data_IF_806599818062
#
_entry.id   IF_806599818062
#
_cell.length_a   1.000
_cell.length_b   1.000
_cell.length_c   1.000
_cell.angle_alpha   90.00
_cell.angle_beta   90.00
_cell.angle_gamma   90.00
#
_symmetry.space_group_name_H-M   'P 1'
#
loop_
_entity.id
_entity.type
_entity.pdbx_description
1 polymer ?
#
# COMPACT_ATOMS: atom_id res chain seq x y z
N UNK A 1 7.52 -45.10 21.35
CA UNK A 1 7.53 -45.10 20.22
C UNK A 1 6.14 -43.77 20.37
N UNK A 2 5.68 -42.01 20.19
CA UNK A 2 5.07 -41.77 20.02
C UNK A 2 4.42 -41.32 18.22
N UNK A 3 3.43 -42.48 18.45
CA UNK A 3 2.37 -42.59 17.05
C UNK A 3 2.45 -40.99 16.34
N UNK A 4 2.96 -40.98 15.59
CA UNK A 4 3.53 -39.90 14.87
C UNK A 4 2.27 -39.80 14.04
N UNK A 5 0.90 -39.23 14.91
CA UNK A 5 -0.55 -38.86 14.46
C UNK A 5 -0.73 -37.76 13.48
N UNK A 6 0.48 -36.98 13.77
CA UNK A 6 0.06 -35.46 13.29
C UNK A 6 0.07 -35.69 12.13
N UNK A 7 -1.20 -34.31 11.74
CA UNK A 7 -1.46 -34.92 10.22
C UNK A 7 -0.75 -33.71 9.27
N UNK A 8 -0.44 -34.29 8.10
CA UNK A 8 0.55 -33.96 7.51
C UNK A 8 0.08 -32.21 6.53
N UNK A 9 1.33 -31.47 7.42
CA UNK A 9 0.70 -29.98 7.19
C UNK A 9 0.14 -29.41 5.76
N UNK A 10 -0.92 -28.84 5.53
CA UNK A 10 -1.18 -28.34 4.02
C UNK A 10 -0.25 -26.98 3.70
N UNK A 11 0.82 -27.30 3.09
CA UNK A 11 2.38 -26.24 2.97
C UNK A 11 1.45 -25.40 2.01
N UNK A 12 0.68 -25.75 1.05
CA UNK A 12 -0.10 -24.88 0.00
C UNK A 12 -0.90 -24.07 0.76
N UNK A 13 -1.74 -24.01 1.53
CA UNK A 13 -2.75 -22.82 2.12
C UNK A 13 -1.56 -21.90 3.15
N UNK A 14 -0.67 -22.64 3.35
CA UNK A 14 0.34 -21.75 4.27
C UNK A 14 0.83 -20.55 3.22
N UNK A 15 1.49 -21.45 2.26
CA UNK A 15 2.16 -20.41 1.77
C UNK A 15 1.24 -19.55 1.00
N UNK A 16 0.45 -19.99 0.09
CA UNK A 16 -1.49 -18.94 -0.07
C UNK A 16 -0.58 -17.61 0.94
N UNK A 17 -1.18 -18.13 1.60
CA UNK A 17 -1.81 -16.93 2.69
C UNK A 17 -0.41 -16.28 3.08
N UNK A 18 0.61 -17.01 3.24
CA UNK A 18 1.91 -15.66 3.17
C UNK A 18 2.25 -15.11 2.30
N UNK A 19 2.13 -15.25 0.90
CA UNK A 19 2.10 -14.62 -0.55
C UNK A 19 1.24 -13.29 -0.13
N UNK A 20 0.24 -13.23 0.19
CA UNK A 20 -1.22 -12.67 0.65
C UNK A 20 -0.82 -11.48 1.63
N UNK A 21 -0.10 -11.94 2.99
CA UNK A 21 0.29 -11.07 3.87
C UNK A 21 1.48 -10.26 3.01
N UNK A 22 2.53 -11.14 2.34
CA UNK A 22 3.59 -10.04 1.79
C UNK A 22 3.04 -8.98 0.88
N UNK A 23 2.07 -8.98 -0.03
CA UNK A 23 1.04 -8.37 -0.91
C UNK A 23 0.41 -7.18 0.10
N UNK A 24 -0.10 -7.29 0.97
CA UNK A 24 -1.31 -6.50 2.17
C UNK A 24 0.21 -5.79 2.51
N UNK A 25 1.15 -6.60 2.85
CA UNK A 25 2.25 -5.59 3.94
C UNK A 25 3.00 -4.54 3.02
N UNK A 26 3.32 -4.73 1.39
CA UNK A 26 3.72 -3.90 0.71
C UNK A 26 3.11 -2.79 0.22
N UNK A 27 1.64 -2.84 -0.23
CA UNK A 27 0.76 -2.45 -0.48
C UNK A 27 0.34 -1.12 0.78
N UNK A 28 0.31 -2.13 2.09
CA UNK A 28 -0.20 -0.81 3.26
C UNK A 28 0.61 -0.26 4.02
N UNK A 29 1.73 -0.82 3.87
CA UNK A 29 3.45 0.09 4.07
C UNK A 29 3.19 1.42 3.14
N UNK A 30 2.99 1.33 1.51
CA UNK A 30 3.32 2.47 1.07
C UNK A 30 1.98 3.46 1.41
N UNK A 31 0.81 2.60 1.28
CA UNK A 31 -0.51 3.21 1.31
C UNK A 31 -0.54 4.32 2.31
N UNK A 32 0.56 3.73 4.09
CA UNK A 32 0.69 4.46 5.29
C UNK A 32 1.65 5.53 4.94
N UNK A 33 2.60 5.25 4.38
CA UNK A 33 3.55 6.58 3.45
C UNK A 33 2.71 7.48 3.06
N UNK A 34 1.89 6.96 1.62
CA UNK A 34 1.50 8.62 1.17
C UNK A 34 0.43 9.15 1.74
N UNK A 35 -0.13 8.62 2.77
CA UNK A 35 -1.45 9.00 3.67
C UNK A 35 -0.11 10.71 4.45
N UNK A 36 0.98 10.21 4.87
CA UNK A 36 1.68 10.75 5.50
C UNK A 36 2.07 12.33 4.56
N UNK A 37 1.95 12.17 3.06
CA UNK A 37 2.41 12.83 2.47
C UNK A 37 1.62 13.78 2.09
N UNK A 38 0.53 13.30 2.23
CA UNK A 38 -1.19 13.73 1.78
C UNK A 38 -1.03 14.54 3.28
N UNK A 39 -0.87 14.49 4.53
CA UNK A 39 -1.13 15.10 5.92
C UNK A 39 -0.31 16.18 5.33
N UNK A 40 1.42 16.16 5.02
CA UNK A 40 2.13 17.10 4.85
C UNK A 40 1.03 17.98 4.19
N UNK A 41 0.79 18.30 2.48
CA UNK A 41 0.39 18.75 1.81
C UNK A 41 -1.00 19.57 2.07
N UNK A 42 -1.67 19.26 3.10
CA UNK A 42 -2.69 19.52 4.22
C UNK A 42 -2.99 20.54 5.04
N UNK A 43 -1.30 20.15 5.68
CA UNK A 43 -0.64 21.08 6.87
C UNK A 43 0.07 22.18 6.57
N UNK A 44 0.85 21.97 5.55
CA UNK A 44 2.26 23.09 5.18
C UNK A 44 1.77 23.68 3.82
N UNK A 45 1.37 22.93 3.04
CA UNK A 45 0.59 23.37 1.45
C UNK A 45 -0.46 24.41 1.63
N UNK A 46 -0.32 25.18 0.61
CA UNK A 46 -1.38 26.45 -0.06
C UNK A 46 -2.89 25.66 -0.50
N UNK A 47 -3.61 26.53 -1.23
CA UNK A 47 -4.76 26.00 -1.84
C UNK A 47 -4.42 25.00 -2.79
N UNK A 48 -3.40 24.92 -3.92
CA UNK A 48 -2.87 24.01 -4.57
C UNK A 48 -2.87 23.09 -4.31
N UNK A 49 -1.74 22.89 -3.14
CA UNK A 49 -1.21 21.53 -2.51
C UNK A 49 -2.53 21.12 -2.00
N UNK A 50 -3.58 21.75 -1.13
CA UNK A 50 -4.83 20.80 -0.43
C UNK A 50 -5.76 20.28 -1.76
N UNK A 51 -5.82 21.04 -3.05
CA UNK A 51 -6.43 20.04 -3.70
C UNK A 51 -5.65 18.87 -4.20
N UNK A 52 -4.55 19.03 -4.55
CA UNK A 52 -3.33 18.04 -4.93
C UNK A 52 -3.31 16.75 -3.53
N UNK A 53 -3.69 17.29 -2.50
CA UNK A 53 -3.59 16.23 -1.58
C UNK A 53 -5.07 15.20 -1.69
N UNK A 54 -6.50 15.99 -1.57
CA UNK A 54 -7.49 15.59 -1.93
C UNK A 54 -7.03 14.28 -3.05
N UNK A 55 -7.22 14.44 -4.33
CA UNK A 55 -6.77 14.07 -5.21
C UNK A 55 -5.70 12.42 -5.31
N UNK A 56 -4.70 12.96 -4.13
CA UNK A 56 -3.62 11.81 -4.12
C UNK A 56 -4.07 10.76 -3.33
N UNK A 57 -4.68 11.25 -1.98
CA UNK A 57 -5.77 10.58 -0.61
C UNK A 57 -6.79 9.67 -1.50
N UNK A 58 -7.40 10.39 -2.67
CA UNK A 58 -8.22 9.23 -3.30
C UNK A 58 -7.88 8.33 -4.34
N UNK A 59 -6.50 8.60 -5.05
CA UNK A 59 -5.98 7.62 -5.88
C UNK A 59 -4.97 6.67 -4.71
N UNK A 60 -4.64 7.12 -3.52
CA UNK A 60 -4.07 5.99 -2.89
C UNK A 60 -5.12 4.61 -2.33
N UNK A 61 -6.23 5.80 -1.85
CA UNK A 61 -7.68 4.29 -1.43
C UNK A 61 -7.17 3.27 -2.46
N UNK A 62 -7.58 3.94 -3.78
CA UNK A 62 -8.00 3.07 -5.35
C UNK A 62 -6.55 2.03 -5.85
N UNK A 63 -5.33 3.27 -5.61
CA UNK A 63 -4.50 2.16 -5.72
C UNK A 63 -4.35 1.13 -5.08
N UNK A 64 -4.59 1.37 -3.94
CA UNK A 64 -4.13 -0.06 -2.78
C UNK A 64 -5.07 -0.68 -2.62
N UNK A 65 -6.64 -0.73 -3.41
CA UNK A 65 -7.49 -1.97 -3.54
C UNK A 65 -7.09 -2.51 -4.75
N UNK A 66 -6.37 -2.10 -6.11
CA UNK A 66 -5.97 -2.74 -6.79
C UNK A 66 -4.88 -3.46 -6.70
N UNK A 67 -4.31 -2.39 -5.93
CA UNK A 67 -2.69 -3.86 -5.52
C UNK A 67 -2.88 -4.55 -4.67
N UNK A 68 -3.97 -4.93 -3.88
CA UNK A 68 -4.46 -6.19 -3.24
C UNK A 68 -4.85 -6.97 -3.91
N UNK A 69 -5.79 -6.38 -5.16
CA UNK A 69 -6.15 -7.57 -6.35
C UNK A 69 -5.54 -7.85 -7.14
N UNK A 70 -3.69 -7.60 -7.81
CA UNK A 70 -3.27 -7.93 -8.41
C UNK A 70 -2.10 -9.19 -7.88
N UNK A 71 -1.64 -9.24 -6.88
CA UNK A 71 -0.94 -10.06 -5.74
C UNK A 71 0.28 -9.59 -5.73
N UNK A 72 1.55 -10.51 -6.92
CA UNK A 72 2.83 -10.07 -6.63
C UNK A 72 3.60 -8.44 -6.99
N UNK A 73 2.35 -8.02 -7.79
CA UNK A 73 3.63 -7.30 -8.91
C UNK A 73 2.00 -5.95 -8.02
N UNK A 74 0.83 -5.91 -7.39
CA UNK A 74 -0.18 -5.07 -6.96
C UNK A 74 0.88 -3.09 -6.36
N UNK A 75 2.14 -3.85 -5.83
CA UNK A 75 2.43 -2.88 -5.39
C UNK A 75 3.29 -1.69 -6.18
N UNK A 76 3.54 -1.93 -7.56
CA UNK A 76 3.72 -1.11 -8.30
C UNK A 76 2.65 0.02 -8.79
N UNK A 77 1.43 0.05 -8.68
CA UNK A 77 0.27 1.20 -8.93
C UNK A 77 0.31 1.76 -7.35
N UNK A 78 0.26 1.44 -6.06
CA UNK A 78 0.59 2.27 -4.73
C UNK A 78 2.23 3.01 -4.75
N UNK A 79 2.91 2.68 -5.51
CA UNK A 79 4.00 3.15 -5.37
C UNK A 79 4.06 4.29 -6.73
N UNK A 80 3.62 4.21 -7.40
CA UNK A 80 3.54 5.24 -8.29
C UNK A 80 2.91 6.25 -7.93
N UNK A 81 1.57 6.52 -7.45
CA UNK A 81 1.10 7.33 -6.48
C UNK A 81 1.71 7.49 -5.49
N UNK A 82 2.82 7.24 -4.59
CA UNK A 82 3.55 7.46 -3.62
C UNK A 82 4.58 8.57 -4.17
N UNK A 83 5.40 8.05 -5.35
CA UNK A 83 6.05 9.21 -5.89
C UNK A 83 5.62 10.18 -6.67
N UNK A 84 4.48 10.07 -6.73
CA UNK A 84 3.96 11.08 -7.66
C UNK A 84 3.65 12.19 -6.67
N UNK A 85 3.30 12.03 -5.15
CA UNK A 85 2.97 12.65 -4.32
C UNK A 85 3.92 12.79 -3.60
N UNK A 86 4.80 13.04 -3.47
CA UNK A 86 6.28 13.42 -2.86
C UNK A 86 6.91 14.39 -3.95
N UNK A 87 6.80 14.49 -5.36
CA UNK A 87 7.14 15.18 -6.21
C UNK A 87 6.40 16.48 -5.98
N UNK A 88 4.69 16.29 -5.91
CA UNK A 88 3.63 17.46 -5.58
C UNK A 88 4.22 18.51 -3.99
N UNK A 89 4.52 17.43 -3.49
CA UNK A 89 5.07 17.10 -1.90
C UNK A 89 6.03 18.40 -1.94
N UNK A 90 7.21 18.12 -2.89
CA UNK A 90 8.65 19.52 -3.15
C UNK A 90 7.91 20.31 -3.90
N UNK A 91 7.05 20.16 -4.96
CA UNK A 91 7.07 21.23 -5.37
C UNK A 91 5.75 22.62 -4.65
N UNK A 92 4.90 21.95 -4.09
CA UNK A 92 3.64 22.93 -3.93
C UNK A 92 3.86 23.46 -2.37
N UNK A 93 4.78 22.89 -1.27
CA UNK A 93 4.75 22.97 0.13
C UNK A 93 6.24 23.55 0.16
#
# INVERSE_FOLDING_TARGET
>A
MSDDTAPAMDYEAHEQTYEGFITFSKVGTIAVLNIVLCLILFAFGGTVATVFGWLMLIATIVASVIGVALGASGWMAPAAVFVLTGILAILTV
#
